data_IF_334047627543
#
_entry.id   IF_334047627543
#
_cell.length_a   1.000
_cell.length_b   1.000
_cell.length_c   1.000
_cell.angle_alpha   90.00
_cell.angle_beta   90.00
_cell.angle_gamma   90.00
#
_symmetry.space_group_name_H-M   'P 1'
#
loop_
_entity.id
_entity.type
_entity.pdbx_description
1 polymer ?
#
# COMPACT_ATOMS: atom_id res chain seq x y z
N UNK A 1 4.43 -4.53 -3.79
CA UNK A 1 3.67 -3.68 -4.09
C UNK A 1 2.60 -3.83 -3.10
N UNK A 2 2.24 -2.74 -2.40
CA UNK A 2 0.52 -3.26 -2.28
C UNK A 2 0.06 -2.29 -2.47
N UNK A 3 -0.88 -3.12 -3.58
CA UNK A 3 -1.89 -2.90 -4.38
C UNK A 3 -3.19 -2.78 -3.92
N UNK A 4 -4.12 -1.81 -4.07
CA UNK A 4 -5.07 -1.37 -3.17
C UNK A 4 -6.08 -2.09 -4.13
N UNK A 5 -7.47 -2.23 -4.22
CA UNK A 5 -8.79 -2.73 -4.39
C UNK A 5 -9.30 -1.68 -4.99
N UNK A 6 -10.52 -1.71 -5.84
CA UNK A 6 -11.43 -0.33 -6.12
C UNK A 6 -12.26 -0.21 -5.14
N UNK A 7 -12.37 -0.82 -4.05
CA UNK A 7 -13.46 0.04 -3.31
C UNK A 7 -12.05 0.70 -1.47
N UNK A 8 -11.16 0.70 -2.17
CA UNK A 8 -10.21 1.42 -1.31
C UNK A 8 -10.04 2.82 -2.04
N UNK A 9 -10.21 2.82 -3.48
CA UNK A 9 -10.35 3.76 -4.62
C UNK A 9 -11.22 4.65 -4.06
N UNK A 10 -12.58 4.48 -4.36
CA UNK A 10 -13.60 4.34 -3.93
C UNK A 10 -14.06 5.31 -2.07
N UNK A 11 -13.25 4.55 -1.28
CA UNK A 11 -13.03 5.29 0.13
C UNK A 11 -12.12 6.39 -0.08
N UNK A 12 -11.57 6.44 -0.86
CA UNK A 12 -10.17 7.16 -0.81
C UNK A 12 -10.92 8.61 -1.34
N UNK A 13 -11.75 8.45 -2.76
CA UNK A 13 -12.25 9.71 -3.00
C UNK A 13 -13.13 10.24 -2.60
N UNK A 14 -14.02 9.03 -1.77
CA UNK A 14 -15.58 9.60 -0.57
C UNK A 14 -14.20 10.96 0.50
N UNK A 15 -13.45 10.26 1.11
CA UNK A 15 -12.34 10.72 2.18
C UNK A 15 -12.33 12.03 1.63
N UNK A 16 -11.48 12.17 0.45
CA UNK A 16 -11.25 13.27 -0.51
C UNK A 16 -12.18 14.45 -0.55
N UNK A 17 -13.77 14.12 -0.56
CA UNK A 17 -15.10 14.52 -0.81
C UNK A 17 -14.85 15.17 -2.22
N UNK A 18 -14.29 14.05 -2.95
CA UNK A 18 -14.58 14.04 -4.42
C UNK A 18 -14.94 12.79 -4.68
N UNK A 19 -14.78 12.32 -6.45
CA UNK A 19 -14.92 11.10 -7.16
C UNK A 19 -13.26 10.56 -7.78
N UNK A 20 -13.48 9.51 -8.40
CA UNK A 20 -12.72 9.02 -9.22
C UNK A 20 -12.07 9.77 -10.35
N UNK A 21 -12.72 10.38 -10.93
CA UNK A 21 -12.74 11.46 -11.84
C UNK A 21 -11.95 12.21 -11.20
N UNK A 22 -12.20 13.46 -10.66
CA UNK A 22 -11.43 14.06 -9.59
C UNK A 22 -10.40 13.62 -8.98
N UNK A 23 -10.12 12.53 -8.36
CA UNK A 23 -8.86 12.22 -7.97
C UNK A 23 -7.88 11.59 -9.37
N UNK A 24 -8.53 11.24 -10.32
CA UNK A 24 -7.42 10.78 -11.50
C UNK A 24 -6.92 12.45 -12.23
N UNK A 25 -8.20 13.48 -11.95
CA UNK A 25 -7.43 15.00 -12.41
C UNK A 25 -6.05 15.37 -11.72
N UNK A 26 -6.33 15.04 -10.50
CA UNK A 26 -4.67 15.21 -9.36
C UNK A 26 -3.92 14.21 -9.76
N UNK A 27 -3.22 14.63 -10.76
CA UNK A 27 -1.63 13.94 -11.25
C UNK A 27 -0.44 13.72 -9.82
N UNK A 28 -0.32 15.13 -9.19
CA UNK A 28 0.31 15.31 -8.35
C UNK A 28 0.28 14.01 -7.21
N UNK A 29 -1.11 14.85 -6.44
CA UNK A 29 -1.33 13.64 -5.56
C UNK A 29 -1.66 12.66 -5.71
N UNK A 30 -2.34 12.22 -6.56
CA UNK A 30 -2.47 10.29 -7.15
C UNK A 30 -1.15 9.69 -7.63
N UNK A 31 0.15 10.25 -8.09
CA UNK A 31 1.25 9.89 -8.39
C UNK A 31 1.82 9.87 -6.67
N UNK A 32 2.25 10.91 -5.90
CA UNK A 32 2.50 10.71 -4.51
C UNK A 32 1.81 9.47 -3.61
N UNK A 33 0.48 9.80 -3.59
CA UNK A 33 -0.22 7.88 -3.01
C UNK A 33 0.44 6.46 -3.84
N UNK A 34 0.54 6.42 -4.99
CA UNK A 34 1.32 5.50 -5.73
C UNK A 34 2.70 5.24 -5.48
N UNK A 35 3.33 6.40 -5.43
CA UNK A 35 4.78 6.01 -4.91
C UNK A 35 4.40 5.73 -3.32
N UNK A 36 3.62 5.92 -2.51
CA UNK A 36 3.61 5.64 -0.92
C UNK A 36 3.13 4.02 -0.48
N UNK A 37 2.78 3.58 -2.25
CA UNK A 37 1.96 1.83 -2.15
C UNK A 37 3.97 0.72 -2.08
N UNK A 38 4.22 1.68 -3.13
CA UNK A 38 5.40 0.61 -3.59
C UNK A 38 6.84 1.14 -2.47
N UNK A 39 7.28 -0.12 -1.43
CA UNK A 39 8.46 -0.49 -1.01
C UNK A 39 9.44 -0.56 -1.99
N UNK A 40 10.28 -0.05 -1.71
CA UNK A 40 11.78 -0.02 -2.02
C UNK A 40 13.09 -1.36 -1.83
N UNK A 41 12.57 -1.61 -0.75
CA UNK A 41 13.51 -3.44 -0.54
C UNK A 41 13.53 -4.47 -1.02
N UNK A 42 12.80 -4.42 -2.26
CA UNK A 42 12.57 -5.57 -3.22
C UNK A 42 11.43 -6.60 -3.05
N UNK A 43 11.37 -7.51 -3.68
CA UNK A 43 10.41 -8.28 -3.69
C UNK A 43 10.49 -9.34 -2.34
N UNK A 44 9.74 -8.39 -1.77
CA UNK A 44 9.22 -9.30 -0.14
C UNK A 44 7.90 -10.21 -0.27
N UNK A 45 8.20 -11.63 0.12
CA UNK A 45 6.95 -12.30 0.08
C UNK A 45 6.60 -11.73 1.75
N UNK A 46 4.97 -12.31 2.25
CA UNK A 46 4.58 -12.16 2.97
C UNK A 46 5.41 -12.86 4.19
N UNK A 47 6.03 -13.78 4.07
CA UNK A 47 6.73 -14.76 4.75
C UNK A 47 7.98 -14.05 5.59
N UNK A 48 8.32 -13.06 4.77
CA UNK A 48 9.78 -12.60 4.81
C UNK A 48 9.32 -11.04 5.64
N UNK A 49 7.83 -10.53 5.89
CA UNK A 49 7.67 -9.39 6.53
C UNK A 49 7.21 -10.04 8.30
N UNK A 50 8.31 -8.94 8.63
CA UNK A 50 8.25 -9.16 10.35
C UNK A 50 7.25 -7.84 11.12
N UNK A 51 7.06 -8.34 11.57
CA UNK A 51 6.11 -7.30 12.84
C UNK A 51 6.99 -6.30 13.63
N UNK A 52 6.58 -5.07 13.13
CA UNK A 52 7.29 -3.75 13.48
C UNK A 52 8.43 -3.34 12.45
N UNK A 53 8.57 -4.13 11.39
CA UNK A 53 9.43 -3.71 10.20
C UNK A 53 9.14 -2.56 9.57
N UNK A 54 10.09 -1.71 9.41
CA UNK A 54 9.47 -0.14 8.55
C UNK A 54 10.08 -0.71 7.10
N UNK A 55 9.37 -0.34 5.85
CA UNK A 55 9.59 -0.75 4.83
C UNK A 55 9.44 1.01 4.08
N UNK A 56 10.80 1.12 3.63
CA UNK A 56 10.71 2.68 2.76
C UNK A 56 10.07 2.51 1.81
N UNK A 57 9.41 3.46 1.21
CA UNK A 57 8.47 3.86 0.03
C UNK A 57 9.18 4.16 -1.53
N UNK A 58 8.79 4.24 -2.14
CA UNK A 58 9.49 5.30 -3.27
C UNK A 58 8.81 6.47 -3.16
N UNK A 59 7.93 6.90 -2.55
CA UNK A 59 7.87 8.39 -1.55
C UNK A 59 9.29 8.44 -0.70
N UNK A 60 9.94 9.30 -0.87
CA UNK A 60 10.68 9.81 0.06
C UNK A 60 10.56 10.44 1.22
N UNK A 61 11.57 9.93 2.22
CA UNK A 61 11.03 10.07 3.57
C UNK A 61 9.79 9.85 4.22
N UNK A 62 9.30 8.80 3.60
CA UNK A 62 7.55 8.38 3.81
C UNK A 62 8.15 6.78 4.29
N UNK A 63 7.68 5.96 4.96
CA UNK A 63 7.56 4.52 5.35
C UNK A 63 6.35 4.26 5.52
N UNK A 64 6.26 2.66 5.80
CA UNK A 64 4.94 1.95 6.01
C UNK A 64 5.38 0.80 7.00
N UNK A 65 4.51 0.26 8.03
CA UNK A 65 4.97 -0.18 9.34
C UNK A 65 4.51 -1.48 8.94
N UNK A 66 4.89 -2.96 9.31
CA UNK A 66 4.21 -4.00 8.86
C UNK A 66 3.89 -4.25 11.00
N UNK A 67 2.48 -4.64 10.17
CA UNK A 67 1.92 -5.40 11.65
C UNK A 67 1.78 -6.78 11.33
N UNK A 68 2.38 -7.62 12.15
CA UNK A 68 2.05 -8.98 11.69
C UNK A 68 1.55 -9.47 13.16
N UNK A 69 0.36 -10.07 13.10
CA UNK A 69 0.08 -10.96 14.22
C UNK A 69 -0.67 -12.10 13.92
N UNK A 70 -0.90 -13.56 15.18
CA UNK A 70 -1.60 -14.37 14.71
C UNK A 70 -2.77 -14.06 13.74
N UNK A 71 -3.93 -13.00 13.60
CA UNK A 71 -4.62 -13.01 12.72
C UNK A 71 -4.36 -12.29 11.08
N UNK A 72 -3.15 -12.57 11.43
CA UNK A 72 -2.49 -12.41 9.75
C UNK A 72 -1.86 -10.57 10.25
N UNK A 73 -1.34 -9.93 8.70
CA UNK A 73 -0.41 -9.40 8.46
C UNK A 73 -1.20 -8.21 8.15
N UNK A 74 -1.19 -6.84 8.32
CA UNK A 74 -1.07 -5.74 7.59
C UNK A 74 -0.06 -4.43 7.84
N UNK A 75 -0.73 -4.01 6.52
CA UNK A 75 0.29 -2.59 6.34
C UNK A 75 -0.34 -1.07 6.78
N UNK A 76 0.24 -0.86 7.97
CA UNK A 76 -0.33 0.70 8.69
C UNK A 76 0.65 1.51 7.38
N UNK A 77 0.12 2.54 6.91
CA UNK A 77 0.59 3.80 6.66
C UNK A 77 0.18 5.15 8.06
N UNK A 78 0.98 6.55 7.57
CA UNK A 78 0.73 7.35 8.74
C UNK A 78 -0.98 7.67 9.00
N UNK A 79 -1.71 7.43 8.13
CA UNK A 79 -3.17 8.23 8.31
C UNK A 79 -4.30 6.69 8.01
N UNK A 80 -3.63 5.57 8.01
CA UNK A 80 -4.68 4.41 7.41
C UNK A 80 -4.06 3.06 7.72
N UNK A 81 -4.67 2.01 7.83
CA UNK A 81 -4.10 0.62 7.85
C UNK A 81 -4.81 -0.38 7.01
N UNK A 82 -4.58 -1.06 6.62
CA UNK A 82 -4.94 -1.50 5.69
C UNK A 82 -4.55 -3.80 5.77
N UNK A 83 -5.23 -4.73 5.80
CA UNK A 83 -5.06 -6.08 5.42
C UNK A 83 -4.55 -6.58 4.21
N UNK A 84 -4.09 -7.53 4.22
CA UNK A 84 -3.74 -8.42 3.47
C UNK A 84 -4.69 -9.22 3.03
N UNK A 85 -5.59 -9.12 1.36
CA UNK A 85 -6.48 -9.32 1.28
C UNK A 85 -5.93 -10.68 0.34
N UNK A 86 -5.30 -10.26 -0.47
CA UNK A 86 -4.32 -11.44 -1.41
C UNK A 86 -2.67 -11.43 -0.94
N UNK A 87 -1.84 -11.88 -1.46
CA UNK A 87 -0.14 -11.85 -1.21
C UNK A 87 0.38 -12.91 -2.36
N UNK A 88 1.68 -12.39 -2.03
CA UNK A 88 2.71 -13.19 -2.68
C UNK A 88 2.41 -13.79 -4.36
N UNK A 89 1.80 -12.18 -4.86
CA UNK A 89 1.33 -12.80 -6.39
C UNK A 89 2.96 -12.07 -7.37
N UNK A 90 3.26 -12.95 -8.05
CA UNK A 90 4.58 -12.60 -8.83
C UNK A 90 4.03 -11.96 -9.78
N UNK A 91 4.60 -10.90 -10.23
CA UNK A 91 4.82 -9.93 -11.27
C UNK A 91 6.28 -9.26 -11.67
N UNK A 92 6.42 -10.10 -12.47
CA UNK A 92 7.92 -10.21 -12.83
C UNK A 92 9.02 -10.22 -11.89
N UNK A 93 9.87 -9.03 -11.36
CA UNK A 93 11.32 -8.77 -10.71
C UNK A 93 10.13 -7.98 -9.19
N UNK A 94 8.59 -8.14 -9.35
CA UNK A 94 8.55 -7.94 -7.90
C UNK A 94 7.03 -8.89 -7.21
N UNK A 95 6.72 -8.57 -6.20
CA UNK A 95 5.50 -9.29 -5.62
C UNK A 95 4.50 -8.16 -5.08
N UNK A 96 2.92 -8.30 -5.11
CA UNK A 96 2.10 -7.78 -5.14
C UNK A 96 1.37 -8.35 -3.87
N UNK A 97 0.93 -7.37 -3.09
CA UNK A 97 0.16 -7.76 -2.16
C UNK A 97 -1.12 -6.72 -2.24
N UNK A 98 -2.62 -7.32 -1.96
CA UNK A 98 -3.59 -7.26 -2.50
C UNK A 98 -3.92 -5.99 -1.09
N UNK A 99 -4.47 -4.80 -0.48
CA UNK A 99 -4.67 -4.37 0.20
C UNK A 99 -6.16 -3.47 0.29
#
# INVERSE_FOLDING_TARGET
>A
VFAPNNAAFNALATALGTNLAGLLADVPTLTAILQYHVATEGAQRVTHLSNGERLDTLLKGRQLTVAASWRGTRINGERSSAGLLAVDAQAGRAVVHVV
#
